data_IF_781755500732
#
_entry.id   IF_781755500732
#
_cell.length_a   1.000
_cell.length_b   1.000
_cell.length_c   1.000
_cell.angle_alpha   90.00
_cell.angle_beta   90.00
_cell.angle_gamma   90.00
#
_symmetry.space_group_name_H-M   'P 1'
#
loop_
_entity.id
_entity.type
_entity.pdbx_description
1 polymer ?
#
# COMPACT_ATOMS: atom_id res chain seq x y z
N UNK A 1 -15.39 13.58 19.13
CA UNK A 1 -14.00 13.31 19.38
C UNK A 1 -13.24 12.51 17.60
N UNK A 2 -13.94 11.85 17.66
CA UNK A 2 -13.41 11.02 16.11
C UNK A 2 -12.23 9.72 16.42
N UNK A 3 -12.09 10.00 17.84
CA UNK A 3 -10.45 8.83 18.31
C UNK A 3 -11.41 7.06 18.25
N UNK A 4 -10.79 6.16 17.91
CA UNK A 4 -11.09 5.10 18.08
C UNK A 4 -9.70 4.06 18.65
N UNK A 5 -10.41 3.26 19.11
CA UNK A 5 -9.34 1.92 19.60
C UNK A 5 -9.86 0.75 19.22
N UNK A 6 -8.88 -0.06 18.80
CA UNK A 6 -8.80 -1.59 18.59
C UNK A 6 -7.92 -2.51 20.09
N UNK A 7 -9.33 -3.13 20.88
CA UNK A 7 -8.42 -3.61 21.89
C UNK A 7 -8.61 -5.54 21.75
N UNK A 8 -7.71 -6.11 21.75
CA UNK A 8 -7.42 -7.70 21.56
C UNK A 8 -7.04 -8.20 22.92
N UNK A 9 -7.60 -8.85 23.60
CA UNK A 9 -6.92 -9.93 24.93
C UNK A 9 -6.69 -8.84 25.81
N UNK A 10 -7.57 -7.59 25.70
CA UNK A 10 -7.74 -6.69 26.60
C UNK A 10 -6.96 -5.87 27.11
N UNK A 11 -5.78 -5.57 25.38
CA UNK A 11 -4.79 -5.17 25.65
C UNK A 11 -4.95 -4.09 24.35
N UNK A 12 -5.16 -2.22 24.49
CA UNK A 12 -4.91 -1.72 23.57
C UNK A 12 -4.31 -2.08 22.12
N UNK A 13 -4.27 -2.66 20.85
CA UNK A 13 -3.58 -2.71 20.08
C UNK A 13 -2.66 -1.71 19.31
N UNK A 14 -4.27 -0.89 18.91
CA UNK A 14 -4.53 0.15 17.73
C UNK A 14 -5.38 1.30 18.49
N UNK A 15 -4.50 2.66 18.14
CA UNK A 15 -5.75 3.83 18.83
C UNK A 15 -5.51 4.84 17.84
N UNK A 16 -6.66 5.62 17.36
CA UNK A 16 -5.82 6.32 16.21
C UNK A 16 -7.51 7.35 16.39
N UNK A 17 -7.63 8.26 15.23
CA UNK A 17 -8.69 9.34 14.92
C UNK A 17 -9.21 8.38 13.37
N UNK A 18 -10.22 8.40 13.40
CA UNK A 18 -11.14 8.33 11.96
C UNK A 18 -12.29 9.49 11.87
N UNK A 19 -12.82 9.97 10.90
CA UNK A 19 -13.64 11.24 10.42
C UNK A 19 -14.12 11.06 8.68
N UNK A 20 -15.01 11.24 8.61
CA UNK A 20 -16.04 11.07 7.34
C UNK A 20 -15.17 12.46 7.02
N UNK A 21 -14.77 12.22 5.38
CA UNK A 21 -14.25 13.84 4.84
C UNK A 21 -15.62 13.88 3.93
N UNK A 22 -15.83 15.37 3.54
CA UNK A 22 -16.44 15.67 2.74
C UNK A 22 -16.28 15.64 1.24
N UNK A 23 -14.75 15.98 1.48
CA UNK A 23 -14.25 15.95 -0.14
C UNK A 23 -12.88 15.70 0.41
N UNK A 24 -12.66 13.92 0.05
CA UNK A 24 -10.95 13.63 0.02
C UNK A 24 -10.16 14.07 -0.71
N UNK A 25 -10.77 14.62 -1.88
CA UNK A 25 -9.91 15.15 -3.12
C UNK A 25 -8.99 16.21 -2.55
N UNK A 26 -9.32 17.11 -1.82
CA UNK A 26 -8.48 18.16 -0.93
C UNK A 26 -7.75 17.61 0.09
N UNK A 27 -8.36 16.00 0.46
CA UNK A 27 -7.39 16.49 1.28
C UNK A 27 -6.55 14.96 1.17
N UNK A 28 -6.14 14.97 0.35
CA UNK A 28 -5.34 14.17 -0.46
C UNK A 28 -3.77 14.97 -0.36
N UNK A 29 -2.60 14.55 -0.38
CA UNK A 29 -1.48 14.45 -0.52
C UNK A 29 -1.02 15.03 -1.91
N UNK A 30 -0.81 16.29 -2.35
CA UNK A 30 -0.29 16.86 -3.89
C UNK A 30 0.99 15.54 -4.07
N UNK A 31 0.86 14.58 -4.98
CA UNK A 31 2.38 13.95 -4.78
C UNK A 31 3.02 14.75 -6.03
N UNK A 32 4.52 15.55 -6.58
CA UNK A 32 4.62 15.40 -8.15
C UNK A 32 5.28 14.12 -8.11
N UNK A 33 4.51 13.38 -9.21
CA UNK A 33 4.70 12.92 -10.36
C UNK A 33 6.32 12.57 -10.32
N UNK A 34 7.03 11.71 -10.88
CA UNK A 34 8.64 12.12 -10.50
C UNK A 34 8.93 12.47 -12.08
N UNK A 35 9.60 13.12 -12.84
CA UNK A 35 9.96 13.96 -13.47
C UNK A 35 10.34 12.73 -14.70
N UNK A 36 11.05 12.16 -14.51
CA UNK A 36 11.91 10.95 -14.95
C UNK A 36 11.44 9.21 -14.36
N UNK A 37 10.52 8.66 -15.15
CA UNK A 37 9.46 7.27 -14.68
C UNK A 37 10.92 6.26 -15.01
N UNK A 38 11.72 6.22 -13.75
CA UNK A 38 12.03 4.97 -13.46
C UNK A 38 11.31 3.95 -14.30
N UNK A 39 11.66 2.83 -15.47
CA UNK A 39 11.39 1.73 -15.86
C UNK A 39 11.02 0.74 -14.46
N UNK A 40 9.71 -0.21 -14.53
CA UNK A 40 9.61 -1.10 -13.57
C UNK A 40 9.87 -2.34 -13.72
N UNK A 41 11.57 -2.74 -13.47
CA UNK A 41 12.27 -3.72 -13.90
C UNK A 41 12.15 -4.91 -12.96
N UNK A 42 11.64 -4.50 -12.05
CA UNK A 42 11.44 -5.66 -11.11
C UNK A 42 9.74 -6.45 -11.10
N UNK A 43 10.27 -7.77 -11.42
CA UNK A 43 8.69 -8.65 -11.58
C UNK A 43 7.95 -8.86 -10.01
N UNK A 44 7.23 -9.18 -10.16
CA UNK A 44 6.71 -10.40 -9.04
C UNK A 44 7.37 -11.61 -8.43
N UNK A 45 8.26 -11.86 -9.26
CA UNK A 45 9.23 -13.20 -8.50
C UNK A 45 10.44 -12.30 -7.89
N UNK A 46 10.97 -11.26 -8.36
CA UNK A 46 12.23 -10.33 -7.82
C UNK A 46 11.81 -9.62 -7.06
N UNK A 47 10.33 -8.84 -6.77
CA UNK A 47 9.96 -8.38 -5.30
C UNK A 47 9.55 -9.15 -4.32
N UNK A 48 8.60 -10.77 -4.27
CA UNK A 48 8.93 -11.32 -3.26
C UNK A 48 10.13 -12.00 -3.04
N UNK A 49 10.90 -12.50 -3.95
CA UNK A 49 12.34 -12.90 -3.21
C UNK A 49 12.77 -11.95 -2.35
N UNK A 50 13.06 -10.34 -2.85
CA UNK A 50 13.82 -9.88 -2.36
C UNK A 50 12.98 -9.32 -0.69
N UNK A 51 11.74 -9.34 -0.65
CA UNK A 51 11.13 -9.63 0.79
C UNK A 51 10.97 -10.76 1.35
N UNK A 52 11.70 -11.88 1.06
CA UNK A 52 11.09 -13.43 1.24
C UNK A 52 13.43 -13.12 2.55
N UNK A 53 14.08 -12.38 1.54
CA UNK A 53 15.40 -12.75 1.96
C UNK A 53 15.14 -11.28 3.36
N UNK A 54 14.50 -10.57 3.18
CA UNK A 54 14.18 -9.96 4.34
C UNK A 54 12.95 -10.13 5.62
N UNK A 55 12.44 -11.37 5.28
CA UNK A 55 12.55 -12.43 6.09
C UNK A 55 10.52 -12.35 6.36
N UNK A 56 10.07 -11.63 5.08
CA UNK A 56 8.58 -11.71 4.94
C UNK A 56 8.07 -12.98 3.96
N UNK A 57 6.72 -13.29 4.50
CA UNK A 57 6.71 -14.52 4.33
C UNK A 57 5.06 -14.52 3.40
N UNK A 58 4.89 -13.68 2.77
CA UNK A 58 3.50 -13.19 1.75
C UNK A 58 3.26 -14.16 1.02
N UNK A 59 1.38 -14.45 0.82
CA UNK A 59 1.23 -15.55 0.12
C UNK A 59 -0.35 -15.10 -0.12
N UNK A 60 -1.25 -15.48 -1.76
CA UNK A 60 -2.32 -15.29 -1.81
C UNK A 60 -2.36 -13.90 -2.06
N UNK A 61 -3.26 -12.94 -1.46
CA UNK A 61 -3.87 -11.76 -2.09
C UNK A 61 -2.62 -10.76 -1.06
N UNK A 62 -1.92 -11.14 -0.38
CA UNK A 62 -0.59 -9.70 -0.14
C UNK A 62 0.60 -10.28 -1.05
N UNK A 63 0.45 -11.00 -1.95
CA UNK A 63 1.17 -10.94 -3.06
C UNK A 63 0.88 -10.68 -4.36
N UNK A 64 0.54 -9.02 -4.28
CA UNK A 64 -0.27 -8.46 -5.53
C UNK A 64 0.35 -7.58 -6.06
N UNK A 65 2.11 -6.95 -5.80
CA UNK A 65 2.81 -6.10 -6.66
C UNK A 65 3.09 -7.25 -7.95
N UNK A 66 2.80 -6.59 -8.71
CA UNK A 66 3.19 -7.13 -10.27
C UNK A 66 4.49 -6.61 -10.63
N UNK A 67 4.87 -5.06 -10.65
CA UNK A 67 6.13 -4.83 -11.10
C UNK A 67 6.62 -3.45 -10.10
N UNK A 68 7.35 -2.85 -9.86
CA UNK A 68 8.23 -2.14 -9.50
C UNK A 68 9.62 -1.83 -10.05
N UNK A 69 9.81 0.08 -10.06
CA UNK A 69 11.31 0.18 -10.10
C UNK A 69 12.10 -0.72 -8.80
N UNK A 70 13.71 -0.34 -8.87
CA UNK A 70 14.18 -0.81 -8.27
C UNK A 70 15.03 0.07 -6.87
N UNK A 71 14.04 1.14 -6.68
CA UNK A 71 14.71 2.00 -5.77
C UNK A 71 13.00 1.97 -4.91
N UNK A 72 12.06 1.40 -5.52
CA UNK A 72 10.55 1.15 -5.20
C UNK A 72 9.69 2.18 -4.78
N UNK A 73 10.24 3.29 -5.38
CA UNK A 73 9.52 4.71 -5.71
C UNK A 73 8.36 4.49 -6.37
N UNK A 74 7.82 3.62 -7.42
CA UNK A 74 6.89 3.17 -8.23
C UNK A 74 6.80 1.55 -8.62
N UNK A 75 5.28 1.53 -8.16
CA UNK A 75 5.06 0.00 -8.62
C UNK A 75 3.44 -0.45 -9.18
N UNK A 76 3.38 -1.57 -9.68
CA UNK A 76 1.61 -2.07 -9.90
C UNK A 76 1.47 -2.75 -9.05
N UNK A 77 -0.01 -2.11 -8.40
CA UNK A 77 -0.45 -3.50 -7.45
C UNK A 77 -1.68 -3.95 -8.31
N UNK A 78 -2.21 -5.17 -8.31
CA UNK A 78 -3.05 -6.10 -8.39
C UNK A 78 -4.69 -5.76 -7.45
N UNK A 79 -5.65 -5.21 -8.01
CA UNK A 79 -7.09 -4.97 -7.27
C UNK A 79 -7.59 -6.48 -7.25
N UNK A 80 -7.83 -6.55 -5.92
CA UNK A 80 -9.29 -7.83 -5.96
C UNK A 80 -10.26 -7.51 -4.97
N UNK A 81 -10.95 -6.30 -4.91
CA UNK A 81 -12.03 -6.36 -4.50
C UNK A 81 -11.71 -6.52 -3.11
N UNK A 82 -10.63 -6.35 -2.26
CA UNK A 82 -9.82 -6.63 -0.78
C UNK A 82 -9.42 -5.20 -0.51
N UNK A 83 -9.35 -4.03 0.05
CA UNK A 83 -8.82 -3.35 0.39
C UNK A 83 -7.86 -3.59 1.66
N UNK A 84 -7.96 -4.32 2.50
CA UNK A 84 -7.18 -5.21 3.47
C UNK A 84 -5.70 -5.40 2.90
N UNK A 85 -5.45 -6.34 2.03
CA UNK A 85 -4.86 -6.89 0.97
C UNK A 85 -3.72 -5.78 0.12
N UNK A 86 -5.00 -4.69 -0.35
CA UNK A 86 -4.67 -3.99 -1.21
C UNK A 86 -3.32 -2.71 -0.65
N UNK A 87 -4.06 -2.18 0.51
CA UNK A 87 -3.40 -1.28 2.03
C UNK A 87 -2.08 -2.30 2.06
N UNK A 88 -2.07 -3.41 2.76
CA UNK A 88 -0.83 -4.05 2.79
C UNK A 88 0.32 -3.86 1.38
N UNK A 89 -0.15 -4.30 0.64
CA UNK A 89 0.94 -4.45 -0.25
C UNK A 89 1.58 -2.86 -0.64
N UNK A 90 0.44 -1.53 -0.69
CA UNK A 90 0.95 -0.68 -0.84
C UNK A 90 1.90 -0.10 0.43
N UNK A 91 2.04 -0.46 1.69
CA UNK A 91 2.91 -0.82 2.90
C UNK A 91 4.17 -1.79 2.61
N UNK A 92 4.24 -2.66 2.45
CA UNK A 92 5.36 -3.45 1.12
C UNK A 92 5.86 -2.49 0.05
N UNK A 93 5.31 -1.89 -0.45
CA UNK A 93 6.09 -0.66 -1.70
C UNK A 93 7.01 0.18 -0.91
N UNK A 94 6.56 0.45 0.57
CA UNK A 94 7.41 1.62 1.04
C UNK A 94 8.79 0.71 1.79
N UNK A 95 7.71 -0.78 2.14
CA UNK A 95 9.17 -1.73 3.14
C UNK A 95 10.35 -1.86 1.82
N UNK A 96 9.71 -1.97 0.42
CA UNK A 96 10.75 -2.44 -0.55
C UNK A 96 11.71 -1.66 -0.96
N UNK A 97 11.26 -0.18 -0.86
CA UNK A 97 12.01 0.81 -1.24
C UNK A 97 13.16 1.46 0.27
N UNK A 98 12.96 0.33 0.86
CA UNK A 98 13.88 0.92 2.62
C UNK A 98 15.03 0.22 2.46
N UNK A 99 16.12 1.06 2.29
CA UNK A 99 17.67 0.52 2.09
C UNK A 99 17.97 -1.05 3.17
N UNK A 100 17.44 -0.42 4.55
CA UNK A 100 17.37 -1.52 5.24
C UNK A 100 17.14 -3.06 4.95
N UNK A 101 17.84 -4.49 5.10
CA UNK A 101 17.54 -5.83 5.09
C UNK A 101 16.76 -6.18 6.30
N UNK A 102 16.34 -5.36 7.17
CA UNK A 102 15.95 -5.87 8.57
C UNK A 102 14.20 -5.86 8.07
N UNK A 103 13.85 -6.81 8.99
CA UNK A 103 12.50 -7.35 9.07
C UNK A 103 11.44 -5.80 10.17
N UNK A 104 10.85 -4.93 9.14
CA UNK A 104 10.16 -3.90 9.50
C UNK A 104 8.76 -4.02 9.72
N UNK A 105 8.20 -3.30 10.50
CA UNK A 105 6.55 -3.48 10.64
C UNK A 105 5.97 -1.84 10.76
N UNK A 106 4.85 -2.10 9.99
CA UNK A 106 4.23 -0.13 10.23
C UNK A 106 4.27 -0.20 11.79
N UNK A 107 4.60 0.97 12.77
CA UNK A 107 4.33 1.34 13.76
C UNK A 107 3.05 2.44 13.94
N UNK A 108 2.94 3.30 12.66
CA UNK A 108 2.11 4.28 13.00
C UNK A 108 1.95 4.83 11.95
N UNK A 109 0.85 5.24 10.99
CA UNK A 109 0.46 6.19 10.14
C UNK A 109 0.17 7.79 10.42
N UNK A 110 0.58 8.72 10.18
CA UNK A 110 0.21 10.33 10.54
C UNK A 110 -1.12 10.54 9.83
N UNK A 111 -1.90 9.90 8.76
CA UNK A 111 -2.56 10.33 7.87
C UNK A 111 -2.74 9.53 6.84
N UNK A 112 -4.06 9.10 6.77
CA UNK A 112 -4.14 7.75 5.43
C UNK A 112 -5.91 8.82 4.90
N UNK A 113 -5.94 9.33 3.45
CA UNK A 113 -6.80 9.48 3.22
C UNK A 113 -7.78 8.51 2.16
N UNK A 114 -8.89 8.11 2.48
CA UNK A 114 -9.51 7.20 1.07
C UNK A 114 -10.21 8.08 0.42
N UNK A 115 -10.25 7.63 -0.88
CA UNK A 115 -11.36 8.38 -1.66
C UNK A 115 -11.97 6.89 -2.41
N UNK A 116 -12.80 6.17 -1.76
CA UNK A 116 -13.46 4.88 -2.25
C UNK A 116 -14.45 5.31 -4.03
N UNK A 117 -14.54 6.68 -4.02
CA UNK A 117 -15.59 6.96 -5.31
C UNK A 117 -14.02 7.12 -6.15
N UNK A 118 -13.44 8.13 -6.43
CA UNK A 118 -12.56 7.63 -7.21
C UNK A 118 -11.75 6.30 -7.41
N UNK A 119 -11.20 5.76 -5.97
CA UNK A 119 -10.54 4.73 -6.68
C UNK A 119 -11.41 3.53 -7.47
N UNK A 120 -12.60 3.33 -7.37
CA UNK A 120 -13.91 2.34 -7.85
C UNK A 120 -13.83 3.00 -9.69
N UNK A 121 -13.88 4.67 -9.66
CA UNK A 121 -13.78 5.38 -10.71
C UNK A 121 -12.47 4.57 -11.83
N UNK A 122 -11.42 4.87 -11.38
CA UNK A 122 -10.12 4.68 -11.65
C UNK A 122 -10.24 3.01 -12.19
N UNK A 123 -10.57 2.19 -11.07
CA UNK A 123 -10.26 0.34 -11.34
C UNK A 123 -11.42 -0.23 -12.70
N UNK A 124 -12.57 0.91 -12.81
CA UNK A 124 -13.65 0.82 -13.81
C UNK A 124 -12.85 1.29 -15.05
N UNK A 125 -12.21 2.18 -15.30
CA UNK A 125 -11.43 2.76 -16.36
C UNK A 125 -9.90 2.40 -16.86
N UNK A 126 -9.67 1.58 -15.85
CA UNK A 126 -8.34 0.41 -16.30
C UNK A 126 -8.94 -0.76 -17.24
N UNK A 127 -8.33 -1.03 -18.53
CA UNK A 127 -8.34 -2.20 -19.29
C UNK A 127 -8.31 -3.81 -18.55
N UNK A 128 -9.53 -4.14 -19.12
CA UNK A 128 -9.34 -5.63 -18.82
C UNK A 128 -7.89 -6.33 -18.64
N UNK A 129 -7.06 -6.05 -19.10
CA UNK A 129 -6.00 -7.12 -19.34
C UNK A 129 -4.91 -6.71 -17.98
N UNK A 130 -5.27 -7.44 -17.03
CA UNK A 130 -4.34 -7.65 -15.76
C UNK A 130 -5.55 -8.26 -14.87
N UNK A 131 -5.97 -9.28 -15.09
CA UNK A 131 -6.23 -10.78 -14.23
C UNK A 131 -4.83 -11.59 -14.27
#
# INVERSE_FOLDING_TARGET
TGRFEVVEGGVAVVTGFVRHSPNPQQEQITVPLPLESEEEVMDTKDIYKELRLRGYQYSGLFKAIKSATTTGSKGTISWANNWVAFMDNMLQMKILGTDTRNLLVPTGIQKLTIDTKTHLQQIRAMPDDAK
#
